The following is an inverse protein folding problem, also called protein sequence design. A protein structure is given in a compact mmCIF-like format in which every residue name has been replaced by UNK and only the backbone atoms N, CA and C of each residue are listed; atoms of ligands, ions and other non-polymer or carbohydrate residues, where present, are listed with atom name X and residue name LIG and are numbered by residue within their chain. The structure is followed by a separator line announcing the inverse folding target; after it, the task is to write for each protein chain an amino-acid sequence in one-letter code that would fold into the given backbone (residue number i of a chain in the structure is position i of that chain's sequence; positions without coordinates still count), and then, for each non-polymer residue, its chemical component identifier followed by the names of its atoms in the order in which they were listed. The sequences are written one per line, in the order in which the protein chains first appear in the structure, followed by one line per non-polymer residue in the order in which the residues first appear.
data_IF_362744526045
#
_entry.id   IF_362744526045
#
_cell.length_a   1.000
_cell.length_b   1.000
_cell.length_c   1.000
_cell.angle_alpha   90.00
_cell.angle_beta   90.00
_cell.angle_gamma   90.00
#
_symmetry.space_group_name_H-M   'P 1'
#
loop_
_entity.id
_entity.type
_entity.pdbx_description
1 polymer ?
#
# COMPACT_ATOMS: atom_id res chain seq x y z
N UNK A 1 1.28 -12.69 3.02
CA UNK A 1 2.68 -11.90 3.41
C UNK A 1 2.14 -10.81 4.60
N UNK A 2 3.37 -10.77 5.40
CA UNK A 2 3.04 -9.94 6.20
C UNK A 2 4.12 -8.49 6.39
N UNK A 3 3.12 -7.56 6.53
CA UNK A 3 3.84 -5.80 5.89
C UNK A 3 3.96 -5.48 7.80
N UNK A 4 5.22 -5.38 8.54
CA UNK A 4 4.90 -4.53 9.75
C UNK A 4 5.25 -3.34 9.51
N UNK A 5 4.69 -2.23 9.61
CA UNK A 5 5.08 -0.95 9.45
C UNK A 5 6.34 -0.61 10.57
N UNK A 6 7.25 -0.03 10.56
CA UNK A 6 8.06 0.94 12.02
C UNK A 6 7.50 2.12 11.75
N UNK A 7 6.69 2.63 10.82
CA UNK A 7 6.59 4.26 11.11
C UNK A 7 5.43 4.07 12.53
N UNK A 8 5.70 5.22 12.57
CA UNK A 8 5.08 5.49 14.31
C UNK A 8 4.24 6.83 14.32
N UNK A 9 4.84 7.51 13.25
CA UNK A 9 4.66 9.10 12.84
C UNK A 9 4.43 9.41 11.65
N UNK A 10 4.24 10.76 10.73
CA UNK A 10 3.80 10.75 9.63
C UNK A 10 5.09 11.54 9.88
N UNK A 11 6.25 11.51 8.31
CA UNK A 11 7.46 12.45 7.86
C UNK A 11 6.94 13.42 7.93
N UNK A 12 5.90 13.83 7.21
CA UNK A 12 5.17 14.98 7.20
C UNK A 12 5.03 16.07 8.25
N UNK A 13 3.78 16.12 8.71
CA UNK A 13 3.52 16.84 9.86
C UNK A 13 3.37 16.38 10.73
N UNK A 14 4.03 15.49 11.52
CA UNK A 14 4.64 14.74 12.59
C UNK A 14 3.14 14.23 13.57
N UNK A 15 2.49 13.72 12.70
CA UNK A 15 0.28 13.50 13.25
C UNK A 15 1.48 12.11 13.78
N UNK A 16 0.99 11.15 14.77
CA UNK A 16 0.63 10.08 14.85
C UNK A 16 -0.40 9.10 15.23
N UNK A 17 -0.97 9.62 14.58
CA UNK A 17 -2.63 9.00 14.07
C UNK A 17 -2.84 8.54 13.20
N UNK A 18 -2.55 7.18 12.66
CA UNK A 18 -2.41 6.54 11.70
C UNK A 18 -3.13 5.91 10.99
N UNK A 19 -3.67 5.52 10.16
CA UNK A 19 -4.74 4.71 9.32
C UNK A 19 -4.46 3.55 8.42
N UNK A 20 -5.23 2.67 7.79
CA UNK A 20 -4.87 1.78 6.60
C UNK A 20 -6.27 2.23 5.57
N UNK A 21 -5.51 2.28 4.51
CA UNK A 21 -6.16 2.06 3.37
C UNK A 21 -6.01 0.94 2.36
N UNK A 22 -7.15 0.39 1.49
CA UNK A 22 -6.54 -0.16 0.70
C UNK A 22 -7.27 -0.57 -0.61
N UNK A 23 -6.64 -0.89 -2.00
CA UNK A 23 -7.27 -0.22 -3.23
C UNK A 23 -7.91 -1.89 -3.92
N UNK A 24 -8.76 -2.30 -3.89
CA UNK A 24 -9.38 -3.71 -4.37
C UNK A 24 -10.62 -3.26 -5.90
N UNK A 25 -10.63 -4.65 -6.01
CA UNK A 25 -11.71 -4.25 -7.68
C UNK A 25 -11.04 -3.53 -8.59
N UNK A 26 -11.95 -2.28 -8.98
CA UNK A 26 -11.52 -1.74 -10.11
C UNK A 26 -9.76 -0.79 -9.47
N UNK A 27 -9.51 -0.44 -8.25
CA UNK A 27 -8.62 0.28 -8.34
C UNK A 27 -7.41 -0.96 -7.75
N UNK A 28 -7.41 -1.91 -8.42
CA UNK A 28 -6.59 -2.81 -8.21
C UNK A 28 -5.03 -2.86 -8.77
N UNK A 29 -3.77 -3.10 -8.42
CA UNK A 29 -2.83 -3.03 -9.12
C UNK A 29 -2.11 -4.15 -10.29
N UNK A 30 -2.30 -4.34 -11.10
CA UNK A 30 -2.35 -5.90 -12.44
C UNK A 30 -0.71 -5.78 -13.29
N UNK A 31 -0.24 -7.21 -12.78
CA UNK A 31 1.26 -7.14 -13.31
C UNK A 31 0.95 -6.96 -14.84
N UNK A 32 1.95 -6.90 -15.47
CA UNK A 32 2.16 -6.52 -17.08
C UNK A 32 1.69 -8.15 -17.02
N UNK A 33 1.90 -8.96 -17.23
CA UNK A 33 1.93 -9.91 -17.65
C UNK A 33 0.50 -11.07 -17.20
N UNK A 34 -0.21 -10.59 -16.26
CA UNK A 34 -1.75 -10.91 -16.00
C UNK A 34 -2.78 -10.49 -15.84
N UNK A 35 -3.87 -11.09 -16.30
CA UNK A 35 -5.28 -9.85 -16.20
C UNK A 35 -5.56 -10.12 -14.80
N UNK A 36 -5.28 -11.02 -13.58
CA UNK A 36 -5.93 -10.85 -12.35
C UNK A 36 -5.26 -9.84 -11.82
N UNK A 37 -5.82 -8.62 -10.80
CA UNK A 37 -4.95 -7.66 -10.15
C UNK A 37 -5.11 -8.24 -8.98
N UNK A 38 -4.24 -7.42 -8.13
CA UNK A 38 -3.79 -7.39 -6.75
C UNK A 38 -4.15 -6.36 -5.85
N UNK A 39 -4.60 -6.26 -4.70
CA UNK A 39 -5.25 -5.28 -3.78
C UNK A 39 -3.80 -4.69 -3.54
N UNK A 40 -4.07 -3.08 -3.23
CA UNK A 40 -2.52 -2.10 -2.50
C UNK A 40 -3.19 -1.84 -1.15
N UNK A 41 -2.25 -2.26 -0.20
CA UNK A 41 -2.23 -1.62 1.35
C UNK A 41 -1.52 -0.40 1.21
N UNK A 42 -2.24 0.53 2.18
CA UNK A 42 -1.47 2.05 2.14
C UNK A 42 -1.82 2.07 3.82
N UNK A 43 -0.47 2.52 4.35
CA UNK A 43 -0.57 3.58 5.35
C UNK A 43 -0.51 5.07 5.23
N UNK A 44 -1.40 5.45 5.84
CA UNK A 44 -1.78 7.32 5.58
C UNK A 44 -1.73 7.92 7.28
N UNK A 45 -1.16 9.10 7.39
CA UNK A 45 -1.80 10.07 8.11
C UNK A 45 -3.05 10.40 8.01
N UNK A 46 -3.55 10.08 8.85
CA UNK A 46 -5.17 10.50 8.93
C UNK A 46 -5.39 12.06 9.35
N UNK A 47 -4.20 12.63 9.66
CA UNK A 47 -4.00 14.07 9.52
C UNK A 47 -3.64 14.97 8.64
N UNK A 48 -3.18 14.45 7.79
CA UNK A 48 -3.00 15.59 7.08
C UNK A 48 -2.76 14.62 5.56
N UNK A 49 -3.18 13.34 5.55
CA UNK A 49 -3.64 12.63 4.55
C UNK A 49 -2.59 11.90 3.69
N UNK A 50 -1.12 12.23 3.66
CA UNK A 50 -0.36 11.71 3.21
C UNK A 50 -0.18 10.41 3.64
N UNK A 51 0.65 9.51 2.40
CA UNK A 51 0.42 8.31 1.67
C UNK A 51 2.15 8.07 2.41
N UNK A 52 2.57 6.98 3.42
CA UNK A 52 3.69 6.92 3.97
C UNK A 52 3.87 5.89 3.61
N UNK A 53 3.65 4.76 3.51
CA UNK A 53 3.86 3.10 2.87
C UNK A 53 2.76 3.04 2.23
N UNK A 54 3.07 2.00 0.96
CA UNK A 54 1.98 1.16 0.02
C UNK A 54 2.54 -0.08 0.11
N UNK A 55 1.72 -0.97 0.03
CA UNK A 55 1.97 -2.29 -0.13
C UNK A 55 1.11 -2.92 -1.28
N UNK A 56 1.97 -3.84 -1.73
CA UNK A 56 1.13 -5.45 -3.10
C UNK A 56 0.70 -6.19 -2.13
N UNK A 57 -0.44 -6.70 -2.25
CA UNK A 57 -0.35 -8.11 -1.46
C UNK A 57 0.06 -9.04 -3.01
N UNK A 58 0.08 -10.35 -1.98
CA UNK A 58 1.16 -11.06 -3.18
C UNK A 58 1.99 -10.54 -4.17
N UNK A 59 3.24 -9.85 -3.60
CA UNK A 59 4.08 -9.09 -4.50
C UNK A 59 5.09 -10.12 -5.67
N UNK A 60 4.55 -12.03 -5.20
CA UNK A 60 5.24 -12.47 -6.26
C UNK A 60 4.62 -12.38 -7.43
N UNK A 61 3.46 -12.07 -7.49
CA UNK A 61 2.43 -12.01 -8.82
C UNK A 61 3.24 -11.07 -10.20
N UNK A 62 4.30 -10.56 -9.16
CA UNK A 62 4.98 -9.36 -10.06
C UNK A 62 6.21 -9.96 -10.87
N UNK A 63 6.84 -10.89 -10.51
CA UNK A 63 7.99 -11.60 -10.75
C UNK A 63 7.64 -12.17 -12.88
N UNK A 64 8.93 -11.41 -13.05
CA UNK A 64 8.53 -11.43 -14.52
C UNK A 64 8.33 -10.46 -15.32
N UNK A 65 8.12 -9.74 -14.55
CA UNK A 65 7.23 -7.91 -15.67
C UNK A 65 8.51 -7.41 -15.92
N UNK A 66 9.36 -7.17 -15.22
CA UNK A 66 10.73 -6.13 -15.74
C UNK A 66 11.63 -7.05 -16.65
#
# INVERSE_FOLDING_TARGET
MNHSTKVTECPKCGGKELGKGKHSGSGSMFPYNKALGVDVEHIICTECGFIIESYVKNPKKFKGTL
#
